data_IF_711600514335
#
_entry.id   IF_711600514335
#
_cell.length_a   1.000
_cell.length_b   1.000
_cell.length_c   1.000
_cell.angle_alpha   90.00
_cell.angle_beta   90.00
_cell.angle_gamma   90.00
#
_symmetry.space_group_name_H-M   'P 1'
#
loop_
_entity.id
_entity.type
_entity.pdbx_description
1 polymer ?
#
# COMPACT_ATOMS: atom_id res chain seq x y z
N UNK A 1 5.41 7.30 -5.96
CA UNK A 1 6.94 7.78 -4.72
C UNK A 1 6.23 8.78 -3.89
N UNK A 2 4.93 9.35 -3.55
CA UNK A 2 4.54 9.63 -2.11
C UNK A 2 4.20 8.45 -1.12
N UNK A 3 3.19 7.81 -1.90
CA UNK A 3 2.41 6.35 -0.61
C UNK A 3 4.37 6.06 -0.24
N UNK A 4 5.15 5.24 -1.20
CA UNK A 4 5.95 4.34 -1.01
C UNK A 4 6.85 5.05 0.35
N UNK A 5 7.21 6.34 -0.13
CA UNK A 5 7.70 7.03 0.80
C UNK A 5 7.19 7.50 2.41
N UNK A 6 5.74 6.78 2.48
CA UNK A 6 5.14 6.89 3.79
C UNK A 6 5.03 5.82 4.25
N UNK A 7 5.73 4.33 3.45
CA UNK A 7 6.15 3.73 4.04
C UNK A 7 7.13 3.40 5.77
N UNK A 8 6.66 3.09 6.54
CA UNK A 8 7.87 2.72 7.49
C UNK A 8 9.06 2.22 7.07
N UNK A 9 10.38 2.53 7.57
CA UNK A 9 11.80 2.23 6.84
C UNK A 9 11.88 0.76 6.99
N UNK A 10 11.73 0.10 7.96
CA UNK A 10 11.85 -1.47 8.28
C UNK A 10 11.12 -2.01 7.31
N UNK A 11 9.60 -1.50 6.65
CA UNK A 11 8.67 -2.31 5.54
C UNK A 11 9.20 -1.49 4.02
N UNK A 12 10.00 -0.96 3.58
CA UNK A 12 10.74 -0.25 2.47
C UNK A 12 11.85 -1.53 2.02
N UNK A 13 11.81 -2.41 0.57
CA UNK A 13 12.45 -2.97 -0.04
C UNK A 13 14.40 -2.83 0.04
N UNK A 14 14.20 -1.92 0.37
CA UNK A 14 15.64 -0.71 0.18
C UNK A 14 16.71 -0.87 1.14
N UNK A 15 16.01 -1.43 2.42
CA UNK A 15 17.41 -1.93 3.16
C UNK A 15 17.63 -2.95 3.18
N UNK A 16 18.17 -2.95 1.91
CA UNK A 16 19.54 -3.95 1.64
C UNK A 16 20.15 -4.90 2.26
N UNK A 17 19.65 -5.60 3.19
CA UNK A 17 20.57 -7.53 3.34
C UNK A 17 22.10 -7.06 2.86
N UNK A 18 22.26 -6.39 4.74
CA UNK A 18 23.65 -6.58 5.25
C UNK A 18 23.75 -7.57 6.18
N UNK A 19 23.47 -9.06 7.07
CA UNK A 19 23.65 -9.76 7.30
C UNK A 19 22.57 -9.50 8.93
N UNK A 20 21.89 -8.61 9.06
CA UNK A 20 21.40 -8.09 10.39
C UNK A 20 20.35 -9.15 10.31
N UNK A 21 20.34 -10.29 11.64
CA UNK A 21 19.38 -11.28 11.76
C UNK A 21 17.74 -10.72 12.62
N UNK A 22 17.95 -9.88 12.73
CA UNK A 22 16.55 -8.71 13.40
C UNK A 22 15.93 -8.17 12.03
N UNK A 23 16.73 -7.90 10.80
CA UNK A 23 16.03 -7.99 9.18
C UNK A 23 15.46 -8.88 8.82
N UNK A 24 15.69 -10.39 9.14
CA UNK A 24 14.83 -11.91 8.86
C UNK A 24 13.40 -11.68 9.79
N UNK A 25 13.31 -10.42 10.57
CA UNK A 25 11.78 -10.39 11.26
C UNK A 25 11.04 -9.77 10.24
N UNK A 26 11.44 -8.45 9.74
CA UNK A 26 10.49 -7.86 8.67
C UNK A 26 10.37 -9.19 7.73
N UNK A 27 11.19 -9.98 6.85
CA UNK A 27 10.99 -10.95 6.05
C UNK A 27 9.39 -11.55 6.82
N UNK A 28 9.90 -12.69 7.54
CA UNK A 28 8.87 -12.94 8.95
C UNK A 28 7.85 -12.59 8.63
N UNK A 29 7.43 -11.05 8.77
CA UNK A 29 6.07 -10.61 8.39
C UNK A 29 5.58 -10.49 7.56
N UNK A 30 6.50 -10.45 5.89
CA UNK A 30 6.02 -10.28 4.86
C UNK A 30 5.11 -11.62 4.21
N UNK A 31 6.18 -12.86 4.77
CA UNK A 31 5.32 -14.00 4.92
C UNK A 31 4.01 -13.52 5.18
N UNK A 32 3.86 -13.72 6.60
CA UNK A 32 2.68 -13.76 7.01
C UNK A 32 1.37 -13.10 6.28
N UNK A 33 1.67 -11.54 6.03
CA UNK A 33 1.09 -11.02 5.16
C UNK A 33 0.53 -11.67 3.51
N UNK A 34 1.58 -12.14 3.28
CA UNK A 34 0.80 -13.41 1.95
C UNK A 34 0.11 -14.22 2.05
N UNK A 35 0.07 -14.77 2.96
CA UNK A 35 -0.74 -16.07 3.09
C UNK A 35 -2.47 -15.38 4.51
N UNK A 36 -2.51 -14.37 4.09
CA UNK A 36 -3.32 -13.55 3.97
C UNK A 36 -4.88 -13.56 3.31
N UNK A 37 -5.08 -15.81 3.13
CA UNK A 37 -6.35 -15.66 2.21
C UNK A 37 -7.50 -16.05 3.24
N UNK A 38 -8.44 -15.75 3.03
CA UNK A 38 -9.96 -15.79 3.70
C UNK A 38 -10.92 -16.39 2.90
N UNK A 39 -10.52 -18.34 3.37
CA UNK A 39 -12.09 -18.71 2.99
C UNK A 39 -13.32 -17.95 3.31
N UNK A 40 -13.43 -17.75 4.41
CA UNK A 40 -14.36 -17.55 5.46
C UNK A 40 -14.52 -16.22 6.14
N UNK A 41 -15.68 -16.01 6.97
CA UNK A 41 -15.46 -14.80 7.55
C UNK A 41 -14.76 -14.88 9.11
N UNK A 42 -14.60 -15.82 9.62
CA UNK A 42 -14.00 -16.13 11.07
C UNK A 42 -12.81 -15.68 10.56
N UNK A 43 -11.54 -16.29 9.92
CA UNK A 43 -10.49 -16.23 9.11
C UNK A 43 -10.20 -14.43 8.67
N UNK A 44 -11.64 -13.69 8.25
CA UNK A 44 -11.49 -12.35 8.00
C UNK A 44 -11.28 -11.19 9.17
N UNK A 45 -12.02 -12.11 10.65
CA UNK A 45 -12.05 -11.35 11.65
C UNK A 45 -10.67 -11.46 12.11
N UNK A 46 -9.97 -12.76 12.42
CA UNK A 46 -8.44 -13.04 12.64
C UNK A 46 -7.41 -11.85 11.90
N UNK A 47 -7.70 -12.46 10.88
CA UNK A 47 -6.58 -10.93 10.01
C UNK A 47 -7.01 -9.47 9.90
N UNK A 48 -8.37 -9.08 10.03
CA UNK A 48 -8.39 -7.92 9.93
C UNK A 48 -7.65 -7.49 11.73
N UNK A 49 -7.72 -7.93 12.71
CA UNK A 49 -6.88 -7.44 13.76
C UNK A 49 -5.54 -7.49 13.42
N UNK A 50 -4.85 -8.32 12.99
CA UNK A 50 -3.43 -7.99 11.94
C UNK A 50 -3.54 -6.67 11.20
N UNK A 51 -4.05 -6.95 10.01
CA UNK A 51 -4.07 -5.88 9.37
C UNK A 51 -4.12 -4.57 10.08
N UNK A 52 -5.45 -4.09 11.59
CA UNK A 52 -5.38 -3.15 11.92
C UNK A 52 -4.06 -2.70 12.84
N UNK A 53 -3.61 -3.61 13.42
CA UNK A 53 -2.43 -3.67 14.48
C UNK A 53 -1.30 -2.95 13.49
N UNK A 54 -1.41 -3.62 12.05
CA UNK A 54 0.07 -2.91 11.33
C UNK A 54 -0.29 -1.40 10.77
N UNK A 55 -1.72 -1.42 10.82
CA UNK A 55 -1.64 0.12 10.15
C UNK A 55 -1.94 1.03 10.92
N UNK A 56 -1.87 0.23 12.20
CA UNK A 56 -1.96 1.56 13.65
C UNK A 56 -0.44 2.42 13.56
N UNK A 57 0.22 1.48 13.42
CA UNK A 57 1.94 2.13 13.64
C UNK A 57 2.24 3.48 11.80
N UNK A 58 1.34 3.13 10.98
CA UNK A 58 1.27 3.98 9.78
C UNK A 58 0.97 5.33 10.02
N UNK A 59 1.91 6.06 9.46
CA UNK A 59 1.52 7.75 8.97
C UNK A 59 -0.25 8.31 8.69
N UNK A 60 -1.05 8.75 9.10
CA UNK A 60 -2.29 8.99 9.17
C UNK A 60 -2.99 9.33 7.77
N UNK A 61 -2.22 9.75 6.62
CA UNK A 61 -2.53 9.83 5.41
C UNK A 61 -2.56 8.00 4.67
N UNK A 62 -1.55 7.29 5.30
CA UNK A 62 -1.59 6.05 4.55
C UNK A 62 -2.86 4.90 5.11
N UNK A 63 -2.79 5.36 6.79
CA UNK A 63 -3.96 5.03 7.48
C UNK A 63 -5.00 5.12 6.77
N UNK A 64 -5.49 6.15 6.62
CA UNK A 64 -7.03 6.78 5.62
C UNK A 64 -6.79 6.19 4.38
N UNK A 65 -5.88 6.18 3.26
CA UNK A 65 -5.41 5.85 2.50
C UNK A 65 -6.07 3.70 2.71
N UNK A 66 -5.82 3.59 3.47
CA UNK A 66 -6.03 2.04 3.40
C UNK A 66 -6.71 1.55 3.55
N UNK A 67 -7.42 2.03 4.65
CA UNK A 67 -9.09 2.13 5.56
C UNK A 67 -9.96 2.74 4.49
N UNK A 68 -9.99 3.68 3.62
CA UNK A 68 -10.58 4.45 3.01
C UNK A 68 -11.62 3.61 1.99
N UNK A 69 -12.52 3.57 2.64
CA UNK A 69 -13.43 2.88 1.29
C UNK A 69 -14.72 3.73 1.10
N UNK A 70 -14.52 4.09 -0.11
CA UNK A 70 -15.42 5.08 -0.39
C UNK A 70 -16.45 4.50 -1.28
N UNK A 71 -16.36 3.06 -1.58
CA UNK A 71 -17.29 2.42 -2.06
C UNK A 71 -18.30 1.12 -1.47
N UNK A 72 -18.96 1.88 -0.29
CA UNK A 72 -20.29 1.48 -0.21
C UNK A 72 -20.92 1.78 -1.29
N UNK A 73 -20.77 3.23 -2.00
CA UNK A 73 -21.78 3.68 -2.54
C UNK A 73 -21.82 3.14 -3.86
N UNK A 74 -23.15 2.27 -3.93
CA UNK A 74 -23.67 1.45 -4.99
C UNK A 74 -24.74 2.47 -6.13
N UNK A 75 -24.25 2.98 -6.72
CA UNK A 75 -25.97 3.15 -7.26
C UNK A 75 -27.09 2.51 -7.91
N UNK A 76 -27.89 2.17 -7.43
CA UNK A 76 -28.61 1.45 -7.80
C UNK A 76 -29.43 2.38 -8.94
N UNK A 77 -28.85 2.22 -10.19
CA UNK A 77 -29.41 3.10 -11.47
C UNK A 77 -31.16 1.86 -11.56
N UNK A 78 -31.96 2.93 -11.14
CA UNK A 78 -33.45 2.59 -11.26
C UNK A 78 -33.69 2.34 -12.33
N UNK A 79 -33.31 1.68 -13.47
CA UNK A 79 -34.21 1.95 -14.58
C UNK A 79 -34.65 0.58 -14.43
N UNK A 80 -35.87 0.33 -14.97
CA UNK A 80 -37.41 -0.60 -14.06
C UNK A 80 -37.13 -2.52 -15.25
N UNK A 81 -36.16 -2.12 -15.84
CA UNK A 81 -35.89 -3.31 -17.01
C UNK A 81 -34.41 -3.72 -16.47
N UNK A 82 -33.52 -3.57 -15.81
CA UNK A 82 -32.64 -4.29 -15.43
C UNK A 82 -31.82 -3.85 -13.90
N UNK A 83 -31.88 -4.89 -13.02
CA UNK A 83 -31.52 -4.99 -12.04
C UNK A 83 -30.15 -5.46 -12.10
N UNK A 84 -29.29 -4.67 -13.32
CA UNK A 84 -27.92 -4.76 -12.45
C UNK A 84 -26.99 -4.25 -11.87
N UNK A 85 -26.79 -4.86 -10.74
CA UNK A 85 -25.92 -3.82 -9.57
C UNK A 85 -24.32 -4.25 -10.43
N UNK A 86 -24.57 -3.19 -11.31
CA UNK A 86 -23.17 -3.58 -11.93
C UNK A 86 -22.26 -2.67 -10.66
N UNK A 87 -21.29 -3.71 -10.46
CA UNK A 87 -19.93 -2.86 -9.85
C UNK A 87 -19.58 -1.94 -10.53
N UNK A 88 -19.20 -0.76 -9.73
CA UNK A 88 -18.13 0.03 -10.63
C UNK A 88 -17.00 -0.74 -10.81
N UNK A 89 -16.56 -1.56 -11.15
CA UNK A 89 -15.72 -2.27 -11.08
C UNK A 89 -14.72 -2.25 -12.45
N UNK A 90 -14.43 -0.86 -13.08
CA UNK A 90 -13.84 -0.82 -13.98
C UNK A 90 -12.57 -1.01 -13.96
N UNK A 91 -11.67 -1.69 -14.65
CA UNK A 91 -10.03 -1.79 -14.92
C UNK A 91 -9.78 -0.30 -14.03
N UNK A 92 -9.95 0.84 -14.30
CA UNK A 92 -9.93 1.98 -13.56
C UNK A 92 -10.00 1.80 -12.03
N UNK A 93 -10.82 0.96 -11.58
CA UNK A 93 -11.16 1.06 -9.81
C UNK A 93 -10.21 0.55 -8.80
N UNK A 94 -8.96 1.14 -9.17
CA UNK A 94 -8.27 1.06 -7.70
C UNK A 94 -8.12 2.82 -7.22
N UNK A 95 -9.52 3.33 -7.56
CA UNK A 95 -9.90 4.65 -6.94
C UNK A 95 -8.02 5.49 -6.31
N UNK A 96 -7.38 5.44 -7.40
CA UNK A 96 -6.28 6.37 -7.54
C UNK A 96 -6.21 7.42 -7.13
N UNK A 97 -6.71 8.72 -7.51
CA UNK A 97 -6.44 9.87 -7.68
C UNK A 97 -7.11 10.44 -6.71
N UNK A 98 -8.53 10.00 -6.23
CA UNK A 98 -9.39 10.53 -5.30
C UNK A 98 -8.51 10.18 -3.81
N UNK A 99 -7.66 8.52 -3.79
CA UNK A 99 -7.15 8.19 -2.63
C UNK A 99 -5.82 8.72 -2.30
N UNK A 100 -5.10 9.24 -3.43
CA UNK A 100 -3.79 9.87 -3.57
C UNK A 100 -3.92 10.99 -2.83
N UNK A 101 -5.07 12.02 -3.69
CA UNK A 101 -5.70 13.37 -3.01
C UNK A 101 -5.58 13.10 -1.22
N UNK A 102 -6.35 12.21 -0.57
CA UNK A 102 -6.10 12.30 0.46
C UNK A 102 -4.61 12.62 1.29
N UNK A 103 -3.70 12.45 0.57
CA UNK A 103 -2.52 12.53 0.72
C UNK A 103 -2.06 13.85 1.02
N UNK A 104 -2.80 14.80 0.23
CA UNK A 104 -2.78 16.31 0.51
C UNK A 104 -3.84 16.93 1.50
N UNK A 105 -4.82 16.13 2.32
CA UNK A 105 -5.60 16.90 2.97
C UNK A 105 -5.29 17.00 4.16
N UNK A 106 -5.92 18.06 4.88
CA UNK A 106 -5.78 18.31 6.08
C UNK A 106 -5.79 17.06 7.20
N UNK A 107 -4.46 16.97 8.51
CA UNK A 107 -4.93 16.14 9.20
C UNK A 107 -6.62 15.56 10.26
N UNK A 108 -6.90 16.37 10.29
CA UNK A 108 -8.34 16.80 10.97
C UNK A 108 -9.03 16.12 9.87
N UNK A 109 -9.39 15.98 8.31
CA UNK A 109 -9.93 15.27 7.68
C UNK A 109 -9.84 13.80 7.49
N UNK A 110 -8.09 13.82 7.26
CA UNK A 110 -7.56 12.31 7.71
C UNK A 110 -8.20 11.58 8.78
N UNK A 111 -7.99 12.42 9.69
CA UNK A 111 -8.23 11.98 11.60
C UNK A 111 -9.70 11.05 11.24
N UNK A 112 -10.78 12.10 10.80
CA UNK A 112 -12.20 11.55 10.55
C UNK A 112 -12.46 11.08 9.95
N UNK A 113 -11.72 10.21 8.42
CA UNK A 113 -11.73 9.09 7.35
C UNK A 113 -11.23 8.08 8.60
N UNK A 114 -10.07 8.11 8.94
CA UNK A 114 -9.76 7.11 9.63
C UNK A 114 -10.76 6.70 10.60
N UNK A 115 -11.31 7.28 11.81
CA UNK A 115 -12.08 7.15 12.42
C UNK A 115 -13.28 6.69 12.39
N UNK A 116 -13.69 6.62 10.94
CA UNK A 116 -15.39 6.58 10.56
C UNK A 116 -15.03 5.13 9.59
N UNK A 117 -14.20 4.87 9.46
CA UNK A 117 -13.22 3.48 8.99
C UNK A 117 -13.58 2.56 9.98
N UNK A 118 -12.43 2.78 10.99
CA UNK A 118 -12.40 1.89 11.93
C UNK A 118 -13.98 1.65 12.55
N UNK A 119 -14.47 2.47 12.90
CA UNK A 119 -15.71 2.46 13.66
C UNK A 119 -16.71 1.10 12.98
N UNK A 120 -16.81 1.64 11.46
CA UNK A 120 -17.48 0.54 10.69
C UNK A 120 -16.97 -0.82 10.60
N UNK A 121 -15.48 -0.82 10.64
CA UNK A 121 -14.78 -2.10 10.95
C UNK A 121 -15.34 -2.95 11.92
N UNK A 122 -15.38 -2.01 13.22
CA UNK A 122 -15.78 -2.67 14.94
C UNK A 122 -17.31 -3.14 14.67
N UNK A 123 -17.72 -1.98 13.99
CA UNK A 123 -19.74 -2.45 13.70
C UNK A 123 -20.09 -3.89 12.53
N UNK A 124 -18.86 -4.00 11.63
CA UNK A 124 -19.16 -5.38 10.79
C UNK A 124 -18.26 -6.30 11.65
N UNK A 125 -16.95 -6.41 12.45
CA UNK A 125 -16.58 -7.01 13.32
C UNK A 125 -18.25 -8.17 14.33
N UNK A 126 -18.69 -7.08 15.03
CA UNK A 126 -19.16 -7.09 15.86
C UNK A 126 -20.64 -8.08 15.64
N UNK A 127 -21.24 -7.69 13.84
CA UNK A 127 -22.15 -8.74 14.10
C UNK A 127 -21.83 -9.72 13.00
N UNK A 128 -20.59 -10.01 12.68
CA UNK A 128 -20.03 -11.57 12.21
C UNK A 128 -19.71 -12.28 13.40
N UNK A 129 -19.85 -11.92 14.51
CA UNK A 129 -19.47 -12.45 15.47
C UNK A 129 -20.86 -13.72 15.78
N UNK A 130 -20.38 -15.27 15.62
CA UNK A 130 -21.50 -15.69 15.06
C UNK A 130 -22.55 -16.03 16.60
N UNK A 131 -23.56 -15.34 16.38
CA UNK A 131 -25.18 -15.56 17.37
C UNK A 131 -24.89 -17.13 18.18
N UNK A 132 -24.37 -17.56 18.89
CA UNK A 132 -23.88 -18.53 19.28
C UNK A 132 -25.11 -19.33 20.00
N UNK A 133 -26.25 -18.68 20.00
CA UNK A 133 -27.13 -19.11 20.63
C UNK A 133 -28.85 -18.96 19.79
N UNK A 134 -28.90 -19.58 18.41
CA UNK A 134 -29.99 -19.86 17.46
C UNK A 134 -30.95 -20.79 18.77
N UNK A 135 -32.15 -19.55 19.13
CA UNK A 135 -33.11 -20.52 20.07
C UNK A 135 -33.57 -21.52 19.56
N UNK A 136 -33.42 -22.73 20.24
CA UNK A 136 -33.83 -24.14 19.30
C UNK A 136 -35.05 -24.32 19.26
N UNK A 137 -35.95 -23.25 19.84
CA UNK A 137 -37.60 -23.65 19.27
C UNK A 137 -38.11 -22.30 18.13
N UNK A 138 -37.50 -22.48 16.97
CA UNK A 138 -38.23 -21.92 16.10
C UNK A 138 -39.20 -22.77 15.09
N UNK A 139 -39.47 -23.32 15.82
CA UNK A 139 -41.07 -24.46 15.19
C UNK A 139 -41.62 -23.71 13.53
N UNK A 140 -41.83 -24.57 12.69
CA UNK A 140 -42.10 -24.00 11.27
C UNK A 140 -43.01 -22.75 11.05
N UNK A 141 -42.60 -21.95 11.07
CA UNK A 141 -43.82 -20.80 10.75
C UNK A 141 -43.29 -20.28 9.06
N UNK A 142 -44.20 -20.52 8.17
CA UNK A 142 -44.43 -20.25 6.97
C UNK A 142 -44.01 -18.84 6.31
N UNK A 143 -42.85 -18.21 6.29
CA UNK A 143 -41.82 -17.11 6.22
C UNK A 143 -41.85 -16.99 4.21
N UNK A 144 -42.97 -15.97 3.67
CA UNK A 144 -43.12 -15.61 2.55
C UNK A 144 -41.60 -15.32 2.29
N UNK A 145 -41.27 -15.90 0.53
CA UNK A 145 -40.46 -15.37 -0.27
C UNK A 145 -40.21 -13.84 -0.13
N UNK A 146 -39.68 -13.37 0.52
CA UNK A 146 -38.81 -11.91 0.47
C UNK A 146 -37.65 -12.62 0.09
N UNK A 147 -37.03 -12.06 -0.93
CA UNK A 147 -35.78 -12.28 -1.33
C UNK A 147 -34.73 -12.79 -0.50
N UNK A 148 -34.47 -13.81 -0.55
CA UNK A 148 -33.57 -14.36 0.26
C UNK A 148 -32.07 -13.36 0.46
N UNK A 149 -31.74 -12.58 -0.68
CA UNK A 149 -30.96 -11.55 -0.41
C UNK A 149 -30.71 -10.14 0.06
N UNK A 150 -32.39 -10.06 -0.52
CA UNK A 150 -32.50 -8.33 0.50
C UNK A 150 -32.23 -8.18 2.15
N UNK A 151 -32.55 -9.45 2.65
CA UNK A 151 -31.89 -9.79 4.02
C UNK A 151 -30.82 -10.34 4.29
N UNK A 152 -29.85 -10.66 3.69
CA UNK A 152 -28.43 -11.22 3.21
C UNK A 152 -27.26 -10.20 3.62
N UNK A 153 -27.86 -8.90 2.79
CA UNK A 153 -27.17 -8.02 2.75
C UNK A 153 -27.56 -6.20 3.12
N UNK A 154 -28.75 -6.48 4.28
CA UNK A 154 -28.84 -5.25 4.81
C UNK A 154 -28.45 -3.73 4.75
N UNK A 155 -29.10 -3.05 3.92
CA UNK A 155 -28.73 -1.41 4.05
C UNK A 155 -28.85 -1.21 5.20
N UNK A 156 -27.68 -0.32 5.32
CA UNK A 156 -28.21 0.55 6.76
C UNK A 156 -27.19 2.09 6.37
N UNK A 157 -27.66 3.13 7.27
CA UNK A 157 -27.60 4.46 6.70
C UNK A 157 -26.87 5.38 8.33
N UNK A 158 -25.94 6.27 7.68
CA UNK A 158 -25.53 7.09 8.41
C UNK A 158 -25.34 8.25 8.01
N UNK A 159 -25.96 8.80 8.76
CA UNK A 159 -26.43 10.21 7.65
C UNK A 159 -27.89 10.09 7.20
N UNK A 160 -26.98 10.53 5.70
CA UNK A 160 -28.46 10.97 4.70
C UNK A 160 -27.83 9.98 4.04
N UNK A 161 -26.78 8.95 4.09
CA UNK A 161 -25.97 8.20 3.09
C UNK A 161 -26.78 6.49 3.90
N UNK A 162 -27.06 5.92 2.32
CA UNK A 162 -27.37 4.47 2.35
C UNK A 162 -26.13 3.90 2.15
N UNK A 163 -26.06 3.10 2.87
CA UNK A 163 -24.80 2.02 2.45
C UNK A 163 -25.29 0.17 2.03
N UNK A 164 -24.73 -0.16 1.41
CA UNK A 164 -24.99 -2.01 1.60
C UNK A 164 -24.16 -2.41 2.00
N UNK A 165 -24.66 -3.77 3.08
CA UNK A 165 -23.79 -4.43 3.86
C UNK A 165 -22.42 -4.84 2.81
N UNK A 166 -21.57 -4.57 3.28
CA UNK A 166 -20.67 -5.22 3.08
C UNK A 166 -19.54 -5.96 4.07
N UNK A 167 -19.66 -7.14 3.90
CA UNK A 167 -19.27 -8.41 4.38
C UNK A 167 -17.53 -7.95 4.83
N UNK A 168 -17.02 -8.38 6.04
CA UNK A 168 -15.60 -7.97 6.70
C UNK A 168 -14.90 -8.46 5.65
N UNK A 169 -15.09 -9.64 5.24
CA UNK A 169 -14.30 -10.53 4.53
C UNK A 169 -13.60 -9.44 3.01
N UNK A 170 -14.85 -8.60 2.44
CA UNK A 170 -14.76 -7.49 1.00
C UNK A 170 -14.04 -6.52 1.31
N UNK A 171 -14.08 -5.59 3.05
CA UNK A 171 -13.29 -5.00 3.70
C UNK A 171 -12.17 -5.32 3.79
N UNK A 172 -12.03 -6.19 3.98
CA UNK A 172 -10.15 -6.82 4.65
C UNK A 172 -10.03 -6.88 3.32
N UNK A 173 -10.37 -7.52 2.36
CA UNK A 173 -9.95 -7.77 0.80
C UNK A 173 -9.39 -6.62 -0.08
N UNK A 174 -10.67 -5.81 0.39
CA UNK A 174 -9.87 -4.50 -0.34
C UNK A 174 -8.56 -3.34 0.65
N UNK A 175 -9.00 -3.57 1.65
CA UNK A 175 -7.89 -2.71 2.63
C UNK A 175 -6.23 -3.24 1.97
N UNK A 176 -6.71 -4.30 1.99
CA UNK A 176 -5.30 -5.37 1.89
C UNK A 176 -4.60 -5.37 0.42
N UNK A 177 -5.72 -5.14 -0.71
CA UNK A 177 -5.03 -4.81 -2.02
C UNK A 177 -4.96 -3.53 -2.11
N UNK A 178 -5.30 -2.85 -1.32
CA UNK A 178 -4.75 -1.41 -1.06
C UNK A 178 -2.98 -1.05 -0.23
N UNK A 179 -3.03 -2.34 0.26
CA UNK A 179 -1.58 -2.18 1.57
C UNK A 179 -0.93 -2.70 0.22
N UNK A 180 -1.14 -4.18 -0.85
CA UNK A 180 0.15 -4.87 -1.66
C UNK A 180 -0.17 -3.57 -2.81
N UNK A 181 -0.74 -2.82 -2.82
CA UNK A 181 -0.63 -1.45 -3.77
C UNK A 181 0.18 -0.43 -3.79
N UNK A 182 0.77 -0.55 -2.17
CA UNK A 182 1.53 0.20 -1.70
C UNK A 182 3.49 -0.28 -1.78
N UNK A 183 3.16 -1.71 -1.44
CA UNK A 183 4.07 -2.52 -2.03
C UNK A 183 4.57 -2.89 -2.89
N UNK A 184 3.72 -2.86 -3.95
CA UNK A 184 4.26 -2.90 -5.07
C UNK A 184 4.85 -1.80 -5.82
N UNK A 185 4.25 -0.77 -5.06
CA UNK A 185 4.80 0.96 -5.94
C UNK A 185 6.22 0.77 -5.04
N UNK A 186 6.24 0.84 -4.13
CA UNK A 186 7.75 0.97 -3.33
C UNK A 186 8.67 -0.30 -4.08
N UNK A 187 8.22 -1.64 -4.57
CA UNK A 187 8.99 -2.44 -5.42
C UNK A 187 9.43 -2.04 -6.94
N UNK A 188 7.95 -1.48 -7.62
CA UNK A 188 9.19 -1.01 -8.84
C UNK A 188 9.34 0.04 -8.77
N UNK A 189 9.80 1.08 -7.78
CA UNK A 189 10.15 2.44 -7.49
C UNK A 189 11.70 2.26 -7.13
N UNK A 190 11.91 0.83 -6.68
CA UNK A 190 13.15 0.42 -6.09
C UNK A 190 14.01 -0.23 -7.39
N UNK A 191 13.53 -0.69 -7.85
CA UNK A 191 13.47 -1.54 -9.39
C UNK A 191 14.07 -0.55 -10.50
N UNK A 192 13.61 0.53 -10.47
CA UNK A 192 13.94 1.74 -11.40
C UNK A 192 14.95 2.46 -10.93
N UNK A 193 15.37 2.15 -10.06
CA UNK A 193 16.86 2.84 -8.99
C UNK A 193 17.60 2.41 -9.45
N UNK A 194 19.27 2.97 -10.29
CA UNK A 194 20.41 2.33 -10.68
C UNK A 194 20.43 1.75 -12.00
N UNK A 195 21.49 0.78 -11.96
CA UNK A 195 21.79 -0.09 -13.26
C UNK A 195 20.53 -1.38 -13.02
N UNK A 196 20.67 -2.08 -14.46
CA UNK A 196 19.91 -3.14 -14.90
C UNK A 196 18.47 -2.91 -14.46
N UNK A 197 18.16 -1.78 -14.96
CA UNK A 197 16.57 -1.38 -14.41
C UNK A 197 15.13 -2.39 -15.50
N UNK A 198 16.13 -3.01 -16.36
CA UNK A 198 14.70 -4.13 -16.96
C UNK A 198 14.90 -5.40 -16.23
N UNK A 199 16.16 -5.44 -16.07
CA UNK A 199 16.30 -6.77 -15.19
C UNK A 199 15.70 -7.13 -14.11
N UNK A 200 15.54 -5.98 -12.89
CA UNK A 200 15.19 -5.71 -11.84
C UNK A 200 13.45 -5.48 -11.82
N UNK A 201 13.29 -4.70 -13.00
CA UNK A 201 11.71 -4.89 -13.18
C UNK A 201 11.01 -6.11 -13.12
N UNK A 202 11.77 -7.23 -14.17
CA UNK A 202 11.25 -8.79 -14.62
C UNK A 202 11.22 -9.69 -13.72
N UNK A 203 12.23 -8.96 -12.83
CA UNK A 203 12.21 -9.60 -11.66
C UNK A 203 11.35 -9.40 -9.99
N UNK A 204 10.27 -8.20 -10.10
CA UNK A 204 9.90 -7.59 -10.03
C UNK A 204 8.47 -8.95 -9.02
N UNK A 205 8.31 -9.27 -7.69
CA UNK A 205 7.82 -10.58 -7.30
C UNK A 205 6.10 -9.55 -7.48
N UNK A 206 5.92 -8.46 -6.76
CA UNK A 206 4.32 -8.11 -6.99
C UNK A 206 3.76 -8.33 -8.54
N UNK A 207 5.01 -8.11 -9.62
CA UNK A 207 4.35 -8.48 -10.75
C UNK A 207 3.23 -9.52 -10.90
N UNK A 208 4.39 -10.84 -10.01
CA UNK A 208 3.69 -12.40 -10.10
C UNK A 208 2.30 -12.79 -9.46
N UNK A 209 2.29 -12.09 -7.95
CA UNK A 209 1.12 -12.32 -7.08
C UNK A 209 -0.01 -11.52 -7.14
N UNK A 210 0.18 -10.13 -7.91
CA UNK A 210 -0.81 -9.52 -7.77
C UNK A 210 -2.45 -10.02 -8.81
N UNK A 211 -2.14 -11.09 -9.48
CA UNK A 211 -3.32 -11.58 -10.38
C UNK A 211 -3.28 -10.76 -11.44
N UNK A 212 -2.89 -9.69 -11.56
CA UNK A 212 -2.85 -9.08 -12.27
C UNK A 212 -1.77 -10.18 -13.89
N UNK A 213 -2.60 -10.94 -15.35
CA UNK A 213 -2.26 -11.03 -16.09
C UNK A 213 -0.95 -10.93 -17.10
N UNK A 214 0.10 -11.78 -16.62
CA UNK A 214 1.13 -11.65 -17.83
C UNK A 214 1.57 -10.24 -18.24
N UNK A 215 1.69 -9.33 -17.25
CA UNK A 215 2.19 -8.23 -18.09
C UNK A 215 3.55 -7.57 -17.55
N UNK A 216 4.73 -7.19 -18.81
CA UNK A 216 5.87 -7.20 -18.20
C UNK A 216 5.52 -5.88 -18.59
N UNK A 217 6.99 -5.56 -17.38
CA UNK A 217 7.60 -4.34 -17.68
C UNK A 217 8.70 -3.99 -18.83
N UNK A 218 9.33 -3.28 -19.64
CA UNK A 218 10.29 -3.00 -20.06
C UNK A 218 10.59 -1.58 -20.64
N UNK A 219 12.06 -1.29 -20.07
CA UNK A 219 12.42 0.27 -20.55
C UNK A 219 12.95 0.10 -22.51
N UNK A 220 12.53 1.30 -22.59
CA UNK A 220 13.05 1.42 -24.12
C UNK A 220 12.76 2.90 -24.26
N UNK A 221 13.76 3.37 -24.97
CA UNK A 221 14.29 4.68 -24.90
C UNK A 221 14.36 5.66 -24.26
N UNK A 222 14.77 5.00 -22.48
CA UNK A 222 14.88 5.69 -21.34
C UNK A 222 13.28 5.97 -20.99
N UNK A 223 12.13 5.13 -21.13
CA UNK A 223 10.80 5.51 -20.97
C UNK A 223 10.63 3.66 -20.93
N UNK A 224 9.23 4.04 -19.97
CA UNK A 224 8.35 2.43 -19.04
C UNK A 224 7.72 2.49 -20.38
N UNK A 225 7.73 1.36 -20.80
CA UNK A 225 6.66 1.02 -21.30
C UNK A 225 5.55 -0.83 -20.29
N UNK A 226 4.43 -0.95 -20.86
CA UNK A 226 3.63 -1.88 -20.56
C UNK A 226 3.11 -2.59 -21.35
N UNK A 227 3.14 -3.95 -20.85
CA UNK A 227 1.71 -4.81 -21.73
C UNK A 227 0.99 -5.22 -20.47
N UNK A 228 -0.12 -5.32 -20.34
CA UNK A 228 -1.22 -4.96 -19.64
C UNK A 228 -0.82 -5.94 -17.99
N UNK A 229 -0.63 -5.33 -16.87
CA UNK A 229 -2.22 -4.40 -16.27
C UNK A 229 -1.90 -2.90 -15.88
N UNK A 230 -3.25 -2.72 -15.20
CA UNK A 230 -3.62 -1.07 -14.96
C UNK A 230 -2.48 -0.20 -13.93
N UNK A 231 -1.71 -1.58 -12.76
CA UNK A 231 -0.88 -0.73 -11.62
C UNK A 231 -0.06 -0.01 -12.56
N UNK A 232 0.55 -0.45 -13.99
CA UNK A 232 1.40 -0.77 -14.88
C UNK A 232 1.22 0.54 -15.27
N UNK A 233 -0.21 1.53 -15.61
CA UNK A 233 -0.44 2.46 -16.63
C UNK A 233 0.45 3.49 -15.55
N UNK A 234 0.18 3.78 -14.47
CA UNK A 234 0.82 5.09 -13.38
C UNK A 234 2.41 5.58 -13.48
N UNK A 235 2.75 4.30 -14.48
CA UNK A 235 4.94 4.42 -14.45
C UNK A 235 5.25 4.56 -15.89
N UNK A 236 4.26 4.27 -16.93
CA UNK A 236 4.28 4.07 -18.48
C UNK A 236 5.39 5.48 -18.59
N UNK A 237 5.91 5.63 -19.35
CA UNK A 237 6.29 7.18 -20.28
C UNK A 237 7.17 8.25 -18.81
N UNK A 238 7.24 7.48 -17.69
CA UNK A 238 8.10 7.16 -16.55
C UNK A 238 9.76 7.20 -17.14
N UNK A 239 10.49 8.14 -17.13
CA UNK A 239 12.20 8.38 -17.07
C UNK A 239 12.48 7.43 -15.88
N UNK A 240 13.53 6.26 -16.28
CA UNK A 240 13.80 5.60 -14.98
C UNK A 240 15.13 6.44 -14.60
N UNK A 241 15.83 6.67 -15.59
CA UNK A 241 17.32 7.56 -15.62
C UNK A 241 16.85 8.90 -14.33
N UNK A 242 15.45 9.44 -14.11
CA UNK A 242 15.34 10.42 -12.99
C UNK A 242 14.34 9.86 -11.83
N UNK A 243 14.12 8.83 -11.95
CA UNK A 243 14.33 8.17 -10.26
C UNK A 243 15.31 7.72 -9.67
N UNK A 244 15.04 8.76 -8.44
CA UNK A 244 16.35 8.29 -7.72
C UNK A 244 16.32 8.25 -6.20
N UNK A 245 16.95 7.39 -5.55
CA UNK A 245 16.52 7.04 -4.27
C UNK A 245 17.52 8.51 -3.47
N UNK A 246 17.26 8.92 -2.04
CA UNK A 246 18.03 9.97 -1.68
C UNK A 246 19.27 9.02 -0.53
N UNK A 247 20.50 8.78 -0.79
CA UNK A 247 21.23 8.62 0.26
C UNK A 247 21.05 9.06 1.40
N UNK A 248 20.55 10.27 1.98
CA UNK A 248 20.29 10.86 3.16
C UNK A 248 18.97 10.63 3.76
N UNK A 249 17.60 10.64 3.36
CA UNK A 249 16.59 10.21 3.80
C UNK A 249 15.75 9.31 3.42
N UNK A 250 16.22 8.36 2.33
CA UNK A 250 16.17 7.51 1.40
C UNK A 250 14.61 7.24 0.90
N UNK A 251 14.05 8.31 0.67
CA UNK A 251 13.13 8.65 0.04
C UNK A 251 13.32 8.48 -1.66
N UNK A 252 12.22 8.21 -2.31
CA UNK A 252 12.26 8.34 -3.48
C UNK A 252 11.80 10.00 -4.06
N UNK A 253 12.65 10.02 -4.84
CA UNK A 253 12.34 11.37 -5.70
C UNK A 253 12.15 11.54 -7.23
N UNK A 254 11.67 12.07 -8.06
CA UNK A 254 11.92 12.87 -9.34
C UNK A 254 13.16 13.78 -9.64
N UNK A 255 14.14 13.37 -9.96
CA UNK A 255 15.45 14.63 -10.39
C UNK A 255 15.06 15.05 -11.71
N UNK A 256 14.65 16.26 -11.39
CA UNK A 256 14.48 17.75 -12.58
C UNK A 256 15.89 17.66 -13.20
N UNK A 257 16.92 17.43 -12.70
CA UNK A 257 18.46 17.46 -13.10
C UNK A 257 19.19 15.85 -13.23
N UNK A 258 19.26 15.20 -14.15
CA UNK A 258 19.99 14.38 -14.48
C UNK A 258 21.12 14.01 -13.12
N UNK A 259 21.69 14.86 -12.83
CA UNK A 259 22.72 15.10 -11.67
C UNK A 259 22.69 15.33 -10.61
N UNK A 260 21.01 15.63 -10.02
CA UNK A 260 21.05 15.55 -8.68
C UNK A 260 20.82 14.52 -7.85
N UNK A 261 21.54 14.41 -7.43
CA UNK A 261 21.50 13.46 -5.94
C UNK A 261 21.08 13.23 -5.14
N UNK A 262 20.19 14.16 -4.47
CA UNK A 262 19.20 14.25 -3.33
C UNK A 262 18.13 14.54 -3.29
N UNK A 263 16.90 14.59 -2.93
CA UNK A 263 15.83 15.39 -3.10
C UNK A 263 15.12 16.59 -2.31
N UNK A 264 15.93 17.03 -1.35
CA UNK A 264 15.97 18.51 -0.91
C UNK A 264 18.00 18.82 -0.41
N UNK A 265 17.20 20.13 -0.58
CA UNK A 265 18.77 21.34 -0.16
C UNK A 265 18.80 21.07 0.94
N UNK A 266 18.31 20.53 2.23
CA UNK A 266 18.55 19.92 3.16
C UNK A 266 19.55 18.94 2.99
N UNK A 267 18.82 17.92 2.49
CA UNK A 267 19.18 16.74 2.32
C UNK A 267 20.67 16.80 1.53
N UNK A 268 21.16 18.00 0.86
CA UNK A 268 22.07 18.16 -0.11
C UNK A 268 23.13 18.73 0.98
N UNK A 269 22.87 19.68 1.81
CA UNK A 269 23.59 20.56 3.16
C UNK A 269 24.65 19.29 3.89
N UNK A 270 23.41 18.35 4.36
CA UNK A 270 23.66 16.88 5.04
C UNK A 270 25.00 16.12 4.32
N UNK A 271 24.23 15.46 3.57
CA UNK A 271 25.53 14.82 2.00
C UNK A 271 26.62 16.03 2.36
N UNK A 272 27.01 17.14 1.79
CA UNK A 272 28.25 17.98 1.82
C UNK A 272 29.08 17.99 3.00
N UNK A 273 28.63 17.87 4.35
CA UNK A 273 28.99 18.01 5.63
C UNK A 273 29.35 16.13 6.01
N UNK A 274 28.39 15.12 5.42
CA UNK A 274 29.05 14.21 6.15
C UNK A 274 30.33 14.12 4.56
N UNK A 275 30.35 14.53 3.34
CA UNK A 275 31.82 14.50 2.57
C UNK A 275 32.68 15.16 3.31
N UNK A 276 32.63 15.89 3.82
CA UNK A 276 33.59 16.87 4.28
C UNK A 276 34.13 16.23 5.77
N UNK A 277 33.50 15.57 6.31
CA UNK A 277 33.85 14.56 7.35
C UNK A 277 34.82 13.58 7.13
N UNK A 278 34.29 12.61 5.94
CA UNK A 278 35.03 11.69 5.33
C UNK A 278 36.57 12.08 5.06
N UNK A 279 36.66 13.83 4.08
CA UNK A 279 38.12 14.31 3.70
C UNK A 279 38.67 14.39 5.00
N UNK A 280 38.29 15.34 5.90
CA UNK A 280 39.10 15.32 6.79
C UNK A 280 39.50 14.21 7.74
N UNK A 281 38.65 13.13 8.31
CA UNK A 281 38.95 12.03 8.60
C UNK A 281 40.32 11.23 8.01
N UNK A 282 39.83 11.02 6.27
CA UNK A 282 41.29 10.65 5.80
C UNK A 282 42.54 11.26 5.60
N UNK A 283 42.38 12.54 5.51
CA UNK A 283 43.45 13.51 5.74
C UNK A 283 44.20 13.26 6.85
N UNK A 284 43.30 13.27 8.24
CA UNK A 284 43.82 12.68 9.70
C UNK A 284 44.59 11.62 9.85
N UNK A 285 43.83 10.40 8.64
CA UNK A 285 44.80 9.17 8.89
C UNK A 285 45.80 9.16 7.99
N UNK A 286 45.95 9.23 6.72
CA UNK A 286 47.34 9.67 5.65
C UNK A 286 48.03 10.85 6.40
N UNK A 287 47.99 11.74 7.41
CA UNK A 287 49.61 12.51 7.66
C UNK A 287 49.63 11.56 9.04
N UNK A 288 48.84 10.81 10.07
CA UNK A 288 49.29 9.72 10.86
C UNK A 288 50.05 9.09 10.31
N UNK A 289 49.91 8.02 8.96
CA UNK A 289 50.82 7.30 8.21
C UNK A 289 51.69 8.31 7.82
N UNK A 290 51.71 9.27 7.23
CA UNK A 290 53.54 10.07 7.48
C UNK A 290 54.31 10.33 8.65
N UNK A 291 53.20 10.91 9.52
CA UNK A 291 54.43 10.60 11.17
C UNK A 291 55.03 9.32 10.95
N UNK A 292 54.27 8.28 11.00
CA UNK A 292 54.90 6.65 11.55
C UNK A 292 56.04 6.22 10.28
N UNK A 293 56.13 6.75 9.09
CA UNK A 293 56.87 6.11 8.21
C UNK A 293 58.09 7.42 8.71
N UNK A 294 58.19 8.35 9.32
CA UNK A 294 59.46 9.44 9.60
C UNK A 294 59.89 8.89 10.65
N UNK A 295 59.29 7.95 11.19
CA UNK A 295 60.45 7.75 12.93
C UNK A 295 60.68 6.66 12.66
N UNK A 296 61.04 5.65 11.41
CA UNK A 296 61.63 4.58 10.98
C UNK A 296 62.82 5.05 10.55
#
# INVERSE_FOLDING_TARGET
MRLANLLPKVLRRSTKSGDDPNERRSFNYWYRVRDWWWPNDEDAIHNMFYLKHIVDEFPLELQAFILNDDAGRHIEISDETSSRTEPLFDPSHLQPLENITLIGQSERKLQAIVSKSKERIDVETKNSEPKTSLPHNLGQADLALGSVDEWLFGAYYIGNIKFKKVGLSYLADRARKRLFFIFAADEILDAMVGQNTNQKLNNTWHSKVSGAVRGYLYVENDEVKSHPPILFSFVVGVQPSRIRRCGICESYFWAGRKDKKVCSEQCGATSRKREQRIRDYEKKIGTRRRKRKNRK
#
